data_IF_191841325350
#
_entry.id   IF_191841325350
#
_cell.length_a   1.000
_cell.length_b   1.000
_cell.length_c   1.000
_cell.angle_alpha   90.00
_cell.angle_beta   90.00
_cell.angle_gamma   90.00
#
_symmetry.space_group_name_H-M   'P 1'
#
loop_
_entity.id
_entity.type
_entity.pdbx_description
1 polymer ?
#
# COMPACT_ATOMS: atom_id res chain seq x y z
N UNK A 1 2.80 -30.64 4.13
CA UNK A 1 3.73 -29.33 2.82
C UNK A 1 4.41 -28.74 3.33
N UNK A 2 5.27 -29.02 2.18
CA UNK A 2 6.96 -28.72 2.30
C UNK A 2 6.84 -27.24 2.00
N UNK A 3 8.02 -26.54 3.21
CA UNK A 3 8.15 -24.87 3.36
C UNK A 3 8.16 -24.42 1.70
N UNK A 4 8.87 -25.18 0.45
CA UNK A 4 9.58 -25.03 -0.92
C UNK A 4 8.42 -23.96 -1.39
N UNK A 5 7.51 -24.79 -1.45
CA UNK A 5 6.45 -24.12 -2.17
C UNK A 5 5.60 -22.58 -1.88
N UNK A 6 5.55 -22.97 -0.34
CA UNK A 6 5.57 -21.71 -0.67
C UNK A 6 6.51 -20.11 -0.48
N UNK A 7 7.72 -20.51 -0.22
CA UNK A 7 8.36 -19.53 -0.04
C UNK A 7 8.55 -19.38 -2.31
N UNK A 8 8.58 -19.90 -2.64
CA UNK A 8 8.57 -20.04 -4.42
C UNK A 8 7.36 -19.24 -4.83
N UNK A 9 6.18 -19.15 -4.25
CA UNK A 9 5.58 -18.50 -4.66
C UNK A 9 5.25 -17.11 -4.24
N UNK A 10 5.81 -16.69 -2.92
CA UNK A 10 6.06 -15.37 -2.14
C UNK A 10 7.34 -14.82 -3.24
N UNK A 11 8.41 -15.66 -3.26
CA UNK A 11 8.95 -15.15 -4.45
C UNK A 11 8.90 -14.41 -5.53
N UNK A 12 7.90 -15.51 -6.21
CA UNK A 12 7.49 -14.92 -7.56
C UNK A 12 6.41 -13.63 -7.66
N UNK A 13 5.77 -13.43 -5.84
CA UNK A 13 4.90 -12.17 -6.52
C UNK A 13 5.57 -10.86 -6.24
N UNK A 14 7.19 -11.41 -5.77
CA UNK A 14 8.13 -9.80 -5.70
C UNK A 14 8.70 -9.58 -6.83
N UNK A 15 8.76 -10.37 -7.43
CA UNK A 15 9.74 -10.26 -9.07
C UNK A 15 9.11 -9.33 -9.93
N UNK A 16 7.46 -8.43 -9.92
CA UNK A 16 7.49 -7.22 -10.77
C UNK A 16 6.41 -6.91 -10.45
N UNK A 17 7.12 -5.78 -9.66
CA UNK A 17 6.64 -4.75 -8.86
C UNK A 17 5.59 -3.82 -10.09
N UNK A 18 6.03 -3.69 -11.03
CA UNK A 18 5.20 -3.22 -12.17
C UNK A 18 4.23 -4.08 -12.81
N UNK A 19 2.81 -3.58 -13.09
CA UNK A 19 2.11 -4.11 -14.03
C UNK A 19 2.85 -4.63 -15.64
N UNK A 20 2.84 -5.35 -15.59
CA UNK A 20 2.95 -6.01 -16.99
C UNK A 20 2.91 -5.30 -18.63
N UNK A 21 3.59 -5.08 -19.48
CA UNK A 21 3.59 -4.24 -20.14
C UNK A 21 1.65 -4.00 -21.57
N UNK A 22 0.82 -5.44 -20.80
CA UNK A 22 -0.31 -5.49 -21.80
C UNK A 22 -1.37 -4.17 -20.57
N UNK A 23 -0.68 -4.07 -19.47
CA UNK A 23 -1.95 -3.10 -18.54
C UNK A 23 -1.48 -1.76 -18.61
N UNK A 24 -0.16 -1.17 -19.11
CA UNK A 24 0.64 0.28 -19.02
C UNK A 24 0.49 0.36 -20.68
N UNK A 25 -0.33 0.27 -21.43
CA UNK A 25 -0.25 0.90 -23.23
C UNK A 25 -1.00 2.20 -22.96
N UNK A 26 -0.77 3.08 -23.76
CA UNK A 26 -1.40 4.53 -23.75
C UNK A 26 -2.48 4.73 -24.00
N UNK A 27 -3.10 3.16 -24.73
CA UNK A 27 -4.84 3.12 -24.25
C UNK A 27 -5.39 1.78 -23.55
N UNK A 28 -4.82 1.92 -22.56
CA UNK A 28 -5.11 1.19 -21.21
C UNK A 28 -5.07 1.69 -20.30
N UNK A 29 -5.57 3.07 -19.51
CA UNK A 29 -5.34 4.11 -19.06
C UNK A 29 -5.76 3.79 -17.69
N UNK A 30 -6.25 2.69 -17.32
CA UNK A 30 -7.05 2.36 -15.75
C UNK A 30 -5.67 2.59 -14.92
N UNK A 31 -4.35 1.71 -15.57
CA UNK A 31 -3.21 1.39 -14.95
C UNK A 31 -2.90 2.43 -14.17
N UNK A 32 -2.40 3.25 -14.25
CA UNK A 32 -0.95 4.07 -13.81
C UNK A 32 -1.81 5.61 -12.95
N UNK A 33 -3.57 5.64 -13.46
CA UNK A 33 -4.51 6.57 -12.90
C UNK A 33 -4.66 5.92 -11.09
N UNK A 34 -4.14 4.27 -11.26
CA UNK A 34 -4.70 3.99 -10.07
C UNK A 34 -3.22 3.69 -9.02
N UNK A 35 -2.31 2.98 -9.82
CA UNK A 35 -1.23 2.63 -9.16
C UNK A 35 -0.05 4.10 -8.68
N UNK A 36 0.08 4.67 -9.36
CA UNK A 36 0.48 6.07 -8.96
C UNK A 36 0.08 6.61 -7.84
N UNK A 37 -1.51 7.14 -8.06
CA UNK A 37 -1.56 7.58 -6.33
C UNK A 37 -1.83 6.83 -5.44
N UNK A 38 -2.26 5.43 -5.30
CA UNK A 38 -2.05 4.95 -4.38
C UNK A 38 -0.24 4.21 -3.77
N UNK A 39 0.36 4.25 -4.81
CA UNK A 39 2.02 4.44 -3.99
C UNK A 39 2.40 5.80 -3.66
N UNK A 40 1.60 6.75 -4.17
CA UNK A 40 1.93 8.39 -3.39
C UNK A 40 1.05 8.28 -2.15
N UNK A 41 -0.08 7.59 -1.88
CA UNK A 41 -0.60 7.42 -0.95
C UNK A 41 0.26 6.84 0.28
N UNK A 42 0.37 5.44 0.20
CA UNK A 42 1.13 5.25 0.57
C UNK A 42 2.17 5.32 1.40
N UNK A 43 3.40 5.97 -0.11
CA UNK A 43 4.49 6.75 0.69
C UNK A 43 4.27 7.99 1.28
N UNK A 44 3.37 8.78 1.33
CA UNK A 44 2.93 9.70 2.17
C UNK A 44 2.81 9.11 3.45
N UNK A 45 1.53 8.25 3.83
CA UNK A 45 1.12 7.57 4.56
C UNK A 45 2.81 7.53 5.60
N UNK A 46 3.19 6.72 5.36
CA UNK A 46 5.26 6.07 5.71
C UNK A 46 6.01 7.10 5.96
N UNK A 47 5.61 8.26 5.27
CA UNK A 47 6.47 9.28 5.61
C UNK A 47 6.04 10.12 6.79
N UNK A 48 4.68 10.79 6.89
CA UNK A 48 3.80 11.34 7.79
C UNK A 48 3.95 10.60 9.03
N UNK A 49 3.99 9.02 9.25
CA UNK A 49 4.21 8.02 10.47
C UNK A 49 5.36 8.17 10.92
N UNK A 50 6.36 8.30 10.16
CA UNK A 50 7.89 7.58 10.31
C UNK A 50 9.03 8.68 10.55
N UNK A 51 9.15 9.80 9.97
CA UNK A 51 10.19 10.58 9.19
C UNK A 51 10.45 11.22 10.52
N UNK A 52 9.56 11.64 11.75
CA UNK A 52 9.70 12.50 12.62
C UNK A 52 10.10 11.78 13.74
N UNK A 53 10.28 10.64 13.54
CA UNK A 53 11.15 9.49 14.60
C UNK A 53 12.54 8.90 14.00
N UNK A 54 13.42 9.38 13.84
CA UNK A 54 14.72 8.92 13.56
C UNK A 54 15.25 7.26 13.26
N UNK A 55 14.60 6.53 14.55
CA UNK A 55 14.79 5.27 14.53
C UNK A 55 13.88 4.58 13.71
N UNK A 56 12.62 4.99 13.38
CA UNK A 56 11.69 4.38 12.70
C UNK A 56 11.65 4.83 10.96
N UNK A 57 12.54 5.51 10.76
CA UNK A 57 12.82 6.04 9.75
C UNK A 57 12.84 4.93 7.98
N UNK A 58 13.88 4.07 8.51
CA UNK A 58 13.95 2.90 7.63
C UNK A 58 12.49 1.74 7.77
N UNK A 59 11.83 2.04 8.44
CA UNK A 59 10.03 1.49 8.03
C UNK A 59 9.67 2.49 6.78
N UNK A 60 9.75 3.46 6.28
CA UNK A 60 9.14 3.91 5.60
C UNK A 60 9.65 2.97 3.93
N UNK A 61 10.45 2.30 3.92
CA UNK A 61 10.69 1.42 3.07
C UNK A 61 9.48 -0.02 2.55
N UNK A 62 8.32 -0.14 4.13
CA UNK A 62 7.81 -0.99 3.95
C UNK A 62 6.74 -0.18 3.12
N UNK A 63 6.43 0.73 3.19
CA UNK A 63 4.96 1.78 2.64
C UNK A 63 5.25 2.01 0.93
N UNK A 64 6.71 1.92 0.63
CA UNK A 64 7.36 1.83 -0.54
C UNK A 64 6.73 0.58 -0.97
N UNK A 65 7.13 -0.57 -0.34
CA UNK A 65 6.91 -1.77 -0.75
C UNK A 65 5.44 -1.95 -0.80
N UNK A 66 4.49 -2.21 -0.03
CA UNK A 66 3.02 -1.93 0.48
C UNK A 66 2.51 -1.55 -1.42
N UNK A 67 2.93 -0.19 -1.61
CA UNK A 67 2.25 1.05 -2.37
C UNK A 67 2.53 0.36 -3.69
N UNK A 68 3.95 -0.20 -4.10
CA UNK A 68 4.36 -0.56 -5.55
C UNK A 68 2.81 -2.18 -5.36
N UNK A 69 3.47 -3.09 -5.25
CA UNK A 69 2.70 -3.84 -5.08
C UNK A 69 1.06 -4.19 -4.92
N UNK A 70 0.68 -3.87 -3.62
CA UNK A 70 -0.35 -3.54 -3.47
C UNK A 70 -1.42 -2.93 -4.33
N UNK A 71 -0.60 -1.37 -5.22
CA UNK A 71 -0.79 -0.15 -5.81
C UNK A 71 -0.91 -0.82 -7.77
N UNK A 72 -0.13 -2.11 -7.62
CA UNK A 72 0.07 -2.88 -8.81
C UNK A 72 -1.39 -3.77 -9.00
N UNK A 73 -1.27 -4.76 -7.49
CA UNK A 73 -2.83 -5.09 -7.56
C UNK A 73 -3.86 -4.94 -7.95
N UNK A 74 -4.26 -3.49 -7.15
CA UNK A 74 -5.48 -2.86 -7.39
C UNK A 74 -5.66 -2.33 -8.59
N UNK A 75 -4.44 -1.83 -9.14
CA UNK A 75 -4.40 -1.58 -10.41
C UNK A 75 -4.87 -2.70 -11.70
N UNK A 76 -4.97 -3.93 -11.18
CA UNK A 76 -4.79 -4.77 -12.07
C UNK A 76 -6.49 -5.14 -12.16
N UNK A 77 -6.64 -5.01 -10.99
CA UNK A 77 -8.19 -5.19 -10.59
C UNK A 77 -9.37 -4.00 -11.36
N UNK A 78 -8.80 -2.80 -11.37
CA UNK A 78 -9.22 -1.71 -11.96
C UNK A 78 -9.32 -1.59 -13.78
N UNK A 79 -8.96 -2.47 -14.26
CA UNK A 79 -8.96 -3.21 -15.57
C UNK A 79 -10.32 -3.49 -16.01
N UNK A 80 -10.79 -4.71 -14.83
CA UNK A 80 -12.08 -5.33 -15.09
C UNK A 80 -13.11 -4.64 -13.71
N UNK A 81 -12.91 -3.85 -12.92
CA UNK A 81 -14.06 -3.03 -12.36
C UNK A 81 -13.14 -1.36 -12.46
N UNK A 82 -14.10 -0.48 -13.39
CA UNK A 82 -13.65 1.00 -13.54
C UNK A 82 -14.43 1.65 -11.95
N UNK A 83 -15.10 1.26 -11.09
CA UNK A 83 -15.51 1.80 -9.84
C UNK A 83 -14.48 1.86 -8.85
N UNK A 84 -12.95 1.19 -9.22
CA UNK A 84 -12.24 1.30 -8.69
C UNK A 84 -11.20 2.48 -8.74
N UNK A 85 -11.54 3.06 -10.03
CA UNK A 85 -10.53 4.12 -10.64
C UNK A 85 -11.42 5.56 -9.81
N UNK A 86 -12.69 5.28 -9.77
CA UNK A 86 -13.64 6.11 -9.20
C UNK A 86 -12.99 6.06 -7.69
N UNK A 87 -13.17 5.49 -7.04
CA UNK A 87 -12.97 5.15 -5.63
C UNK A 87 -11.24 5.63 -5.38
N UNK A 88 -10.49 5.53 -5.94
CA UNK A 88 -9.14 6.32 -5.79
C UNK A 88 -8.95 7.94 -6.39
N UNK A 89 -9.96 8.19 -7.80
CA UNK A 89 -10.24 9.49 -7.85
C UNK A 89 -10.62 10.33 -6.34
N UNK A 90 -11.61 9.76 -5.75
CA UNK A 90 -12.48 10.24 -4.31
C UNK A 90 -11.79 10.45 -3.52
N UNK A 91 -10.50 9.17 -3.28
CA UNK A 91 -9.87 9.22 -1.92
C UNK A 91 -8.62 10.35 -2.40
N UNK A 92 -8.19 10.47 -3.16
CA UNK A 92 -7.14 11.68 -3.64
C UNK A 92 -8.09 12.83 -3.27
N UNK A 93 -9.04 13.11 -3.56
CA UNK A 93 -10.34 14.56 -3.46
C UNK A 93 -10.11 14.12 -2.26
N UNK A 94 -10.61 13.54 -1.69
CA UNK A 94 -10.79 13.57 -0.08
C UNK A 94 -9.56 13.39 0.78
N UNK A 95 -8.64 13.17 0.38
CA UNK A 95 -7.56 13.21 1.35
C UNK A 95 -7.19 14.24 1.93
N UNK A 96 -7.10 15.20 1.13
CA UNK A 96 -6.82 16.41 2.10
C UNK A 96 -7.57 16.97 3.37
N UNK A 97 -8.66 16.68 2.80
CA UNK A 97 -9.86 16.64 4.28
C UNK A 97 -9.56 15.66 5.64
N UNK A 98 -9.33 14.40 4.92
CA UNK A 98 -9.24 13.40 5.82
C UNK A 98 -8.12 13.47 6.35
N UNK A 99 -6.82 13.93 6.05
CA UNK A 99 -5.79 14.06 6.35
C UNK A 99 -5.88 15.39 7.97
N UNK A 100 -6.41 16.29 7.49
CA UNK A 100 -6.43 17.73 8.47
C UNK A 100 -7.63 17.16 9.63
N UNK A 101 -8.79 16.82 9.14
CA UNK A 101 -9.70 16.74 10.39
C UNK A 101 -9.51 15.09 10.96
N UNK A 102 -8.74 14.41 10.26
CA UNK A 102 -8.57 12.91 11.24
C UNK A 102 -6.98 12.60 11.40
N UNK A 103 -6.71 12.70 10.51
CA UNK A 103 -5.14 11.88 10.55
C UNK A 103 -4.44 12.44 11.49
N UNK A 104 -4.26 13.93 11.33
CA UNK A 104 -3.53 15.27 11.99
C UNK A 104 -4.22 15.14 13.16
N UNK A 105 -5.51 15.03 14.09
CA UNK A 105 -5.61 15.02 15.67
C UNK A 105 -5.35 13.73 15.90
N UNK A 106 -5.32 12.74 15.43
CA UNK A 106 -5.66 11.37 15.88
C UNK A 106 -4.15 11.16 16.10
N UNK A 107 -3.08 11.53 15.00
CA UNK A 107 -1.38 11.03 15.61
C UNK A 107 -1.11 12.00 16.81
N UNK A 108 -1.42 13.41 16.79
CA UNK A 108 -1.40 14.32 18.02
C UNK A 108 -1.69 13.62 19.47
N UNK A 109 -2.85 13.32 19.24
CA UNK A 109 -3.84 12.58 20.68
C UNK A 109 -3.29 11.25 20.45
N UNK A 110 -2.63 10.50 20.28
CA UNK A 110 -2.44 9.19 20.38
C UNK A 110 -1.12 9.47 19.91
N UNK A 111 -0.01 10.11 19.99
CA UNK A 111 1.55 10.21 19.64
C UNK A 111 1.68 10.87 20.99
N UNK A 112 0.67 11.75 21.92
CA UNK A 112 1.25 12.27 22.66
C UNK A 112 1.32 11.09 23.96
N UNK A 113 0.07 10.52 23.65
CA UNK A 113 0.18 9.44 24.97
C UNK A 113 0.18 8.23 24.74
N UNK A 114 0.85 7.68 23.72
CA UNK A 114 1.71 6.33 23.27
C UNK A 114 3.23 6.52 22.44
N UNK A 115 4.22 6.52 23.17
CA UNK A 115 5.49 6.64 21.89
C UNK A 115 5.73 5.92 20.85
N UNK A 116 5.11 4.76 21.04
CA UNK A 116 5.80 3.77 20.42
C UNK A 116 4.33 3.28 18.87
N UNK A 117 3.12 4.33 19.55
CA UNK A 117 1.98 3.99 18.76
C UNK A 117 1.95 3.38 16.95
N UNK A 118 3.39 5.09 16.43
CA UNK A 118 4.35 4.14 14.88
C UNK A 118 4.27 3.23 14.72
N UNK A 119 5.12 2.60 15.67
CA UNK A 119 5.77 1.09 15.42
C UNK A 119 4.70 0.52 15.56
N UNK A 120 3.81 0.12 16.39
CA UNK A 120 2.26 -0.67 16.71
C UNK A 120 2.05 -0.70 15.48
N UNK A 121 1.17 0.72 14.88
CA UNK A 121 0.70 0.70 13.50
C UNK A 121 1.87 -0.08 12.02
N UNK A 122 2.77 0.40 12.14
CA UNK A 122 4.11 -0.03 11.43
C UNK A 122 3.92 -1.82 11.47
N UNK A 123 3.69 -2.34 12.69
CA UNK A 123 3.45 -4.00 12.90
C UNK A 123 2.23 -4.43 12.42
N UNK A 124 1.43 -3.64 12.82
CA UNK A 124 0.00 -4.08 12.39
C UNK A 124 -0.32 -3.89 10.60
N UNK A 125 0.46 -2.81 10.52
CA UNK A 125 0.48 -2.83 8.25
C UNK A 125 1.37 -3.85 8.16
N UNK A 126 2.43 -4.37 8.48
CA UNK A 126 3.22 -5.69 8.00
C UNK A 126 2.38 -6.92 8.63
N UNK A 127 2.09 -6.94 9.23
CA UNK A 127 1.16 -7.91 9.56
C UNK A 127 -0.38 -8.35 8.76
N UNK A 128 -0.68 -7.32 8.36
CA UNK A 128 -2.27 -6.97 7.62
C UNK A 128 -1.74 -7.28 6.27
N UNK A 129 -0.81 -6.92 5.69
CA UNK A 129 0.28 -7.11 4.12
C UNK A 129 0.74 -8.74 4.65
N UNK A 130 1.42 -9.19 4.97
CA UNK A 130 1.71 -10.41 5.06
C UNK A 130 0.51 -11.49 5.11
N UNK A 131 -0.42 -11.42 5.93
CA UNK A 131 -1.64 -11.63 5.39
C UNK A 131 -2.71 -11.72 4.38
N UNK A 132 -2.41 -10.68 3.81
CA UNK A 132 -2.99 -10.32 2.49
C UNK A 132 -1.98 -11.06 1.00
N UNK A 133 -0.98 -11.18 0.90
CA UNK A 133 -0.19 -11.77 0.26
C UNK A 133 -0.59 -13.07 0.41
N UNK A 134 -0.09 -13.94 1.84
CA UNK A 134 -0.35 -15.32 1.77
C UNK A 134 -1.64 -15.88 1.67
N UNK A 135 -2.72 -15.02 1.97
CA UNK A 135 -3.93 -15.28 2.33
C UNK A 135 -4.87 -15.86 0.91
N UNK A 136 -4.70 -14.32 0.15
CA UNK A 136 -5.49 -13.83 -1.34
C UNK A 136 -4.47 -14.12 -2.70
N UNK A 137 -3.22 -13.78 -2.82
CA UNK A 137 -2.18 -13.30 -3.80
C UNK A 137 -1.67 -15.17 -3.87
N UNK A 138 -1.44 -15.86 -2.96
CA UNK A 138 -1.05 -17.13 -3.42
C UNK A 138 -2.01 -18.21 -3.25
N UNK A 139 -3.08 -17.59 -3.22
CA UNK A 139 -4.73 -18.96 -3.35
C UNK A 139 -4.97 -18.54 -4.64
N UNK A 140 -4.56 -17.27 -5.36
CA UNK A 140 -5.38 -17.33 -7.03
C UNK A 140 -4.06 -17.58 -8.20
N UNK A 141 -2.31 -18.43 -7.37
CA UNK A 141 -1.74 -18.60 -8.45
C UNK A 141 -1.20 -19.67 -8.12
#
# INVERSE_FOLDING_TARGET
>A
MGVGPIVKRYGAYFIRPFPGTQGFSAYRFPGMLVHLPLFLIFLFIGLYLNLGTPWLRPIIILYIVIGLYLGRDIAIYAHYNPLIILAVICLIILSPFLINSALKPLKTALGATFPFFALVLDLGILAAYTYYVRSLVTKEA
#
